data_IF_933848825108
#
_entry.id   IF_933848825108
#
_cell.length_a   1.000
_cell.length_b   1.000
_cell.length_c   1.000
_cell.angle_alpha   90.00
_cell.angle_beta   90.00
_cell.angle_gamma   90.00
#
_symmetry.space_group_name_H-M   'P 1'
#
loop_
_entity.id
_entity.type
_entity.pdbx_description
1 polymer ?
#
# COMPACT_ATOMS: atom_id res chain seq x y z
N UNK A 1 -10.36 2.10 13.57
CA UNK A 1 -11.20 2.58 14.33
C UNK A 1 -12.68 2.48 13.68
N UNK A 2 -12.90 2.59 12.22
CA UNK A 2 -14.11 2.77 11.63
C UNK A 2 -14.38 1.62 11.35
N UNK A 3 -13.46 0.30 11.29
CA UNK A 3 -14.09 -1.27 11.17
C UNK A 3 -14.52 -1.52 13.19
N UNK A 4 -13.73 -1.69 14.22
CA UNK A 4 -13.83 -1.81 15.12
C UNK A 4 -14.22 -0.42 15.95
N UNK A 5 -15.17 0.32 15.60
CA UNK A 5 -15.29 1.59 16.56
C UNK A 5 -15.55 1.33 18.06
N UNK A 6 -15.86 0.14 18.47
CA UNK A 6 -16.60 -0.14 19.93
C UNK A 6 -15.11 -0.27 20.71
N UNK A 7 -14.11 -0.91 20.57
CA UNK A 7 -12.71 -0.98 20.74
C UNK A 7 -12.16 0.10 21.40
N UNK A 8 -12.41 1.61 20.84
CA UNK A 8 -11.83 2.65 21.16
C UNK A 8 -11.95 3.73 21.54
N UNK A 9 -13.46 3.45 22.67
CA UNK A 9 -14.01 4.06 23.49
C UNK A 9 -13.41 3.72 24.52
N UNK A 10 -12.50 4.72 25.10
CA UNK A 10 -11.90 4.92 26.99
C UNK A 10 -13.07 5.24 27.83
N UNK A 11 -13.51 6.61 26.94
CA UNK A 11 -14.78 7.33 28.06
C UNK A 11 -15.56 7.90 27.35
N UNK A 12 -16.28 8.87 27.53
CA UNK A 12 -17.31 9.96 26.73
C UNK A 12 -16.91 11.07 26.47
N UNK A 13 -15.39 11.53 26.05
CA UNK A 13 -14.73 12.46 25.38
C UNK A 13 -13.71 11.89 24.00
N UNK A 14 -14.31 10.78 24.00
CA UNK A 14 -13.38 9.96 22.84
C UNK A 14 -14.84 10.02 21.94
N UNK A 15 -13.83 10.64 20.81
CA UNK A 15 -14.68 10.96 19.88
C UNK A 15 -14.40 9.88 18.14
N UNK A 16 -14.62 9.19 17.57
CA UNK A 16 -14.48 8.46 16.28
C UNK A 16 -14.69 8.95 15.13
N UNK A 17 -14.18 9.36 14.34
CA UNK A 17 -14.45 9.70 12.74
C UNK A 17 -14.38 8.31 12.03
N UNK A 18 -15.21 8.46 10.84
CA UNK A 18 -15.33 7.06 10.47
C UNK A 18 -15.03 7.61 8.99
N UNK A 19 -14.54 6.68 8.12
CA UNK A 19 -14.60 7.35 6.45
C UNK A 19 -13.60 8.05 6.32
N UNK A 20 -13.65 9.28 5.90
CA UNK A 20 -12.48 10.52 5.42
C UNK A 20 -12.44 11.61 6.35
N UNK A 21 -12.02 11.70 7.12
CA UNK A 21 -11.69 12.81 8.04
C UNK A 21 -11.65 14.66 7.40
N UNK A 22 -11.26 14.08 6.48
CA UNK A 22 -11.05 15.97 6.34
C UNK A 22 -12.54 17.29 6.51
N UNK A 23 -13.27 16.81 6.12
CA UNK A 23 -14.33 17.42 6.12
C UNK A 23 -15.14 17.06 7.38
N UNK A 24 -15.03 16.16 7.92
CA UNK A 24 -16.05 15.86 9.11
C UNK A 24 -15.17 16.30 10.32
N UNK A 25 -13.73 16.21 10.43
CA UNK A 25 -12.88 17.31 11.17
C UNK A 25 -12.84 18.19 11.28
N UNK A 26 -12.99 19.40 10.00
CA UNK A 26 -13.32 20.57 10.18
C UNK A 26 -14.93 21.01 10.14
N UNK A 27 -15.72 20.07 9.95
CA UNK A 27 -17.33 20.83 10.53
C UNK A 27 -17.59 20.15 12.16
N UNK A 28 -17.11 19.19 12.70
CA UNK A 28 -17.02 18.75 13.47
C UNK A 28 -16.46 19.89 14.42
N UNK A 29 -14.86 20.31 14.53
CA UNK A 29 -14.29 21.58 14.86
C UNK A 29 -14.95 22.72 14.97
N UNK A 30 -15.58 23.10 14.11
CA UNK A 30 -16.60 24.47 13.79
C UNK A 30 -17.46 24.06 14.29
N UNK A 31 -18.42 23.08 14.88
CA UNK A 31 -19.74 23.12 15.84
C UNK A 31 -19.22 23.07 17.02
N UNK A 32 -17.80 22.87 17.96
CA UNK A 32 -17.35 23.25 18.57
C UNK A 32 -17.14 24.51 18.65
N UNK A 33 -16.32 25.63 17.93
CA UNK A 33 -15.81 26.46 17.74
C UNK A 33 -16.88 27.35 18.01
N UNK A 34 -17.85 27.27 17.08
CA UNK A 34 -19.27 27.81 17.06
C UNK A 34 -20.34 27.78 18.57
N UNK A 35 -20.17 26.66 19.32
CA UNK A 35 -21.10 26.49 20.26
C UNK A 35 -22.23 26.37 19.54
N UNK A 36 -22.10 25.16 18.45
CA UNK A 36 -23.33 24.31 18.07
C UNK A 36 -23.31 23.19 18.50
N UNK A 37 -24.32 22.27 18.63
CA UNK A 37 -24.30 20.71 18.37
C UNK A 37 -23.41 19.71 17.68
N UNK A 38 -22.72 20.05 18.54
CA UNK A 38 -21.35 19.11 17.74
C UNK A 38 -21.68 17.39 17.33
N UNK A 39 -22.65 17.20 18.41
CA UNK A 39 -23.06 15.33 17.99
C UNK A 39 -23.88 15.39 16.92
N UNK A 40 -24.65 16.32 16.33
CA UNK A 40 -25.61 16.34 15.28
C UNK A 40 -24.23 16.26 13.79
N UNK A 41 -22.75 15.83 13.53
CA UNK A 41 -22.01 16.05 13.09
C UNK A 41 -21.73 14.75 11.84
N UNK A 42 -22.13 14.52 10.66
CA UNK A 42 -22.25 13.11 10.27
C UNK A 42 -20.90 12.71 10.18
N UNK A 43 -21.05 11.41 10.28
CA UNK A 43 -19.69 10.57 10.10
C UNK A 43 -18.89 10.16 11.28
N UNK A 44 -19.26 10.63 12.56
CA UNK A 44 -18.87 10.13 13.95
C UNK A 44 -19.58 9.45 14.92
N UNK A 45 -18.62 9.17 15.08
CA UNK A 45 -19.01 7.99 16.36
C UNK A 45 -18.87 8.99 17.70
N UNK A 46 -19.80 8.44 18.94
CA UNK A 46 -19.26 9.06 20.18
C UNK A 46 -20.11 8.10 21.71
N UNK A 47 -19.64 8.25 22.55
CA UNK A 47 -20.27 7.75 23.15
C UNK A 47 -20.85 8.36 24.54
N UNK A 48 -22.10 8.31 24.54
CA UNK A 48 -23.40 9.03 25.94
C UNK A 48 -24.27 8.15 26.24
N UNK A 49 -24.00 8.14 27.43
CA UNK A 49 -25.02 7.20 28.60
C UNK A 49 -24.14 6.11 28.69
N UNK A 50 -23.17 5.89 28.30
CA UNK A 50 -22.79 4.48 28.17
C UNK A 50 -22.87 3.55 27.15
N UNK A 51 -23.63 4.42 26.16
CA UNK A 51 -24.08 3.44 24.28
C UNK A 51 -23.32 4.09 23.38
N UNK A 52 -22.88 3.42 22.61
CA UNK A 52 -22.29 4.38 21.37
C UNK A 52 -23.37 4.66 20.43
N UNK A 53 -23.20 6.03 20.12
CA UNK A 53 -24.00 6.65 19.16
C UNK A 53 -23.52 6.40 17.87
N UNK A 54 -23.95 6.23 16.47
CA UNK A 54 -23.20 6.35 15.18
C UNK A 54 -23.88 7.17 14.91
N UNK A 55 -23.48 8.23 13.77
CA UNK A 55 -24.09 9.11 13.15
C UNK A 55 -24.19 8.88 11.65
N UNK A 56 -24.77 9.40 10.88
CA UNK A 56 -25.34 8.99 9.58
C UNK A 56 -24.37 9.17 8.90
N UNK A 57 -23.93 8.10 7.82
CA UNK A 57 -23.17 8.34 6.66
C UNK A 57 -22.43 9.65 6.65
N UNK A 58 -20.93 10.24 6.55
CA UNK A 58 -20.91 11.32 5.65
C UNK A 58 -20.56 11.05 4.03
N UNK A 59 -20.73 11.61 3.12
CA UNK A 59 -20.38 11.95 2.27
C UNK A 59 -18.97 11.75 1.72
N UNK A 60 -18.57 11.13 0.84
CA UNK A 60 -17.27 10.61 0.58
C UNK A 60 -16.93 11.89 -0.30
N UNK A 61 -15.93 12.27 -0.10
CA UNK A 61 -15.32 13.37 -0.93
C UNK A 61 -14.88 13.30 -2.66
N UNK A 62 -15.37 14.04 -3.66
CA UNK A 62 -15.29 13.25 -5.02
C UNK A 62 -14.11 14.53 -5.15
N UNK A 63 -14.27 15.63 -5.47
CA UNK A 63 -13.30 17.01 -5.82
C UNK A 63 -11.95 16.78 -4.40
N UNK A 64 -11.47 16.24 -5.01
CA UNK A 64 -9.62 16.26 -4.10
C UNK A 64 -8.58 17.67 -4.29
N UNK A 65 -9.36 18.31 -5.18
CA UNK A 65 -8.67 19.78 -5.45
C UNK A 65 -8.77 20.76 -4.48
N UNK A 66 -10.29 20.47 -3.89
CA UNK A 66 -11.14 21.17 -3.30
C UNK A 66 -10.10 20.92 -1.66
N UNK A 67 -9.37 20.06 -1.27
CA UNK A 67 -8.48 19.86 0.02
C UNK A 67 -7.05 21.41 -0.50
N UNK A 68 -7.01 21.45 0.51
CA UNK A 68 -5.16 22.06 0.81
C UNK A 68 -4.84 21.38 0.67
N UNK A 69 -3.36 21.89 -0.04
CA UNK A 69 -1.78 20.59 0.12
C UNK A 69 -1.45 20.44 1.68
N UNK A 70 -0.48 19.45 1.92
CA UNK A 70 -0.20 18.99 2.80
C UNK A 70 0.59 20.14 3.58
N UNK A 71 0.08 20.63 4.89
CA UNK A 71 1.00 21.39 5.57
C UNK A 71 2.27 20.81 5.99
N UNK A 72 2.97 20.83 5.39
CA UNK A 72 4.77 19.86 4.97
C UNK A 72 5.62 21.21 5.96
N UNK A 73 5.27 21.98 5.97
CA UNK A 73 5.94 23.17 7.34
C UNK A 73 6.00 22.85 8.77
N UNK A 74 5.10 22.09 8.86
CA UNK A 74 5.26 21.70 10.34
C UNK A 74 6.03 20.34 10.69
N UNK A 75 6.37 20.08 9.58
CA UNK A 75 7.32 18.63 9.58
C UNK A 75 8.90 19.04 8.67
N UNK A 76 9.14 20.80 8.56
CA UNK A 76 10.20 20.62 7.34
C UNK A 76 11.53 20.50 8.76
N UNK A 77 11.82 20.41 9.69
CA UNK A 77 13.04 19.96 10.42
C UNK A 77 13.16 19.09 10.80
N UNK A 78 12.44 17.59 9.94
CA UNK A 78 12.45 16.04 10.22
C UNK A 78 13.16 15.52 9.33
N UNK A 79 14.05 15.48 9.11
CA UNK A 79 14.99 14.96 8.10
C UNK A 79 13.86 12.92 7.68
N UNK A 80 13.42 13.50 6.60
CA UNK A 80 12.52 12.01 6.39
C UNK A 80 13.23 11.31 4.85
N UNK A 81 13.24 10.27 5.21
CA UNK A 81 14.05 9.61 3.78
C UNK A 81 13.59 8.47 3.31
N UNK A 82 13.65 8.17 1.95
CA UNK A 82 12.63 6.74 1.67
C UNK A 82 14.38 5.84 1.18
N UNK A 83 14.49 4.70 2.00
CA UNK A 83 15.47 3.87 1.58
C UNK A 83 15.79 3.44 0.54
N UNK A 84 14.28 2.84 -0.60
CA UNK A 84 13.99 2.68 -1.64
C UNK A 84 15.13 3.87 -2.82
N UNK A 85 14.65 4.90 -2.44
CA UNK A 85 15.10 6.71 -3.09
C UNK A 85 16.58 7.00 -2.72
N UNK A 86 16.92 6.82 -1.69
CA UNK A 86 17.95 7.23 -0.89
C UNK A 86 18.68 8.85 -1.41
N UNK A 87 17.97 9.73 -1.75
CA UNK A 87 17.80 10.68 -1.86
C UNK A 87 16.44 11.60 -1.05
N UNK A 88 17.69 13.00 -0.78
CA UNK A 88 16.79 14.04 0.55
C UNK A 88 17.43 15.34 -0.16
N UNK A 89 15.97 15.93 0.37
CA UNK A 89 15.21 16.14 1.04
C UNK A 89 13.39 15.18 0.04
N UNK A 90 13.05 14.14 1.29
CA UNK A 90 12.03 13.75 0.41
C UNK A 90 10.95 13.96 1.10
N UNK A 91 9.72 13.75 0.57
CA UNK A 91 8.09 13.44 0.81
C UNK A 91 7.17 12.63 0.17
N UNK A 92 5.72 12.62 0.32
CA UNK A 92 5.03 11.84 -0.25
C UNK A 92 3.67 12.71 -1.02
N UNK A 93 3.41 11.88 -1.62
CA UNK A 93 2.10 12.66 -2.85
C UNK A 93 1.07 11.63 -2.70
N UNK A 94 -0.52 11.99 -2.81
CA UNK A 94 -1.55 11.14 -3.45
C UNK A 94 -1.76 12.08 -4.27
N UNK A 95 -2.30 11.09 -5.40
CA UNK A 95 -3.03 11.70 -6.82
C UNK A 95 -4.13 11.44 -7.17
N UNK A 96 -4.97 10.31 -6.09
CA UNK A 96 -5.90 9.49 -6.18
C UNK A 96 -6.20 8.63 -5.07
N UNK A 97 -7.48 8.62 -4.66
CA UNK A 97 -7.71 7.50 -3.69
C UNK A 97 -8.36 6.10 -4.05
N UNK A 98 -8.72 5.23 -4.02
CA UNK A 98 -9.33 3.88 -3.75
C UNK A 98 -8.88 3.27 -4.96
N UNK A 99 -8.96 2.19 -5.10
CA UNK A 99 -8.34 1.13 -6.27
C UNK A 99 -9.82 0.67 -6.70
N UNK A 100 -10.02 -0.21 -7.88
CA UNK A 100 -11.09 -0.44 -8.69
C UNK A 100 -11.27 -2.47 -8.66
N UNK A 101 -10.30 -2.42 -8.53
CA UNK A 101 -10.10 -4.00 -8.24
C UNK A 101 -10.21 -4.49 -7.00
N UNK A 102 -10.68 -5.85 -7.30
CA UNK A 102 -11.41 -6.68 -5.89
C UNK A 102 -10.98 -7.29 -5.49
N UNK A 103 -9.69 -7.71 -5.35
CA UNK A 103 -8.86 -8.23 -4.42
C UNK A 103 -9.12 -8.36 -3.46
N UNK A 104 -9.09 -9.90 -3.15
CA UNK A 104 -10.24 -10.00 -1.38
C UNK A 104 -9.91 -10.11 -0.41
N UNK A 105 -8.60 -9.84 -0.26
CA UNK A 105 -7.89 -9.84 0.76
C UNK A 105 -6.99 -8.12 0.91
N UNK A 106 -6.82 -7.25 -0.11
CA UNK A 106 -6.68 -6.12 -0.06
C UNK A 106 -6.81 -4.69 1.25
N UNK A 107 -6.23 -4.46 1.88
CA UNK A 107 -6.11 -3.27 2.55
C UNK A 107 -5.35 -2.15 1.72
N UNK A 108 -5.99 -1.65 0.74
CA UNK A 108 -5.17 -0.14 0.42
C UNK A 108 -4.24 0.57 1.50
N UNK A 109 -4.36 1.85 1.70
CA UNK A 109 -4.29 2.43 2.91
C UNK A 109 -5.39 2.65 3.45
N UNK A 110 -5.32 3.23 5.18
CA UNK A 110 -5.74 3.44 5.99
C UNK A 110 -6.62 4.28 5.57
N UNK A 111 -7.03 5.56 5.21
CA UNK A 111 -7.66 6.55 4.92
C UNK A 111 -9.13 5.51 3.41
N UNK A 112 -8.36 5.12 2.84
CA UNK A 112 -8.80 4.22 1.38
C UNK A 112 -10.03 3.04 1.99
N UNK A 113 -8.98 2.54 3.01
CA UNK A 113 -10.21 1.62 3.78
C UNK A 113 -11.11 1.42 4.80
N UNK A 114 -10.87 2.73 5.13
CA UNK A 114 -11.92 3.86 6.19
C UNK A 114 -13.26 4.32 5.04
N UNK A 115 -13.27 4.76 4.03
CA UNK A 115 -13.85 5.28 2.93
C UNK A 115 -14.11 4.29 2.29
N UNK A 116 -13.63 2.64 2.33
CA UNK A 116 -14.37 1.59 1.44
C UNK A 116 -15.68 0.52 2.89
N UNK A 117 -14.98 0.42 4.04
CA UNK A 117 -15.33 0.68 4.67
C UNK A 117 -17.02 1.18 4.92
N UNK A 118 -17.30 2.24 5.39
CA UNK A 118 -18.50 3.36 5.35
C UNK A 118 -19.04 3.27 4.50
N UNK A 119 -18.81 3.11 2.90
CA UNK A 119 -19.52 3.30 1.73
C UNK A 119 -19.90 1.65 1.37
N UNK A 120 -19.57 0.64 2.06
CA UNK A 120 -19.91 -0.57 1.77
C UNK A 120 -21.16 -0.79 3.41
N UNK A 121 -21.22 -0.36 4.01
CA UNK A 121 -22.12 -0.19 5.06
C UNK A 121 -23.12 0.34 4.60
N UNK A 122 -23.42 1.71 3.76
CA UNK A 122 -24.25 2.45 3.65
C UNK A 122 -24.75 2.05 2.28
N UNK A 123 -24.15 1.59 1.17
CA UNK A 123 -24.55 1.55 -0.31
C UNK A 123 -23.82 0.19 -0.52
N UNK A 124 -23.67 -0.83 0.06
CA UNK A 124 -23.48 -2.11 -0.73
C UNK A 124 -22.33 -2.50 -1.59
N UNK A 125 -21.84 -1.58 -1.71
CA UNK A 125 -20.36 -1.16 -2.91
C UNK A 125 -19.31 -0.52 -2.47
N UNK A 126 -18.26 -1.05 -3.20
CA UNK A 126 -16.85 -0.13 -3.20
C UNK A 126 -17.25 1.08 -3.50
N UNK A 127 -16.82 2.38 -3.21
CA UNK A 127 -16.54 3.85 -2.98
C UNK A 127 -16.11 3.77 -5.04
N UNK A 128 -16.56 5.20 -5.02
CA UNK A 128 -15.81 5.73 -6.72
C UNK A 128 -14.42 6.30 -6.42
N UNK A 129 -13.64 6.33 -7.26
CA UNK A 129 -12.07 6.61 -7.30
C UNK A 129 -12.36 8.35 -7.12
N UNK A 130 -12.01 8.49 -6.81
CA UNK A 130 -11.52 10.38 -6.57
C UNK A 130 -10.09 10.80 -7.14
N UNK A 131 -9.56 11.80 -7.60
CA UNK A 131 -8.60 11.95 -8.83
C UNK A 131 -8.54 13.54 -8.05
N UNK A 132 -7.28 14.26 -8.53
CA UNK A 132 -6.99 15.09 -8.19
C UNK A 132 -6.74 15.68 -9.90
N UNK A 133 -6.98 17.12 -10.27
CA UNK A 133 -6.49 17.05 -11.22
C UNK A 133 -5.05 17.29 -11.85
N UNK A 134 -4.37 16.97 -13.23
CA UNK A 134 -3.52 17.72 -13.48
C UNK A 134 -2.97 18.72 -13.13
N UNK A 135 -3.47 19.92 -13.48
CA UNK A 135 -3.00 20.99 -13.02
C UNK A 135 -2.83 21.45 -11.09
N UNK A 136 -3.58 20.68 -10.37
CA UNK A 136 -3.45 20.39 -9.08
C UNK A 136 -2.07 19.89 -8.37
N UNK A 137 -2.18 18.66 -9.26
CA UNK A 137 -0.49 17.57 -9.21
C UNK A 137 0.53 18.55 -9.72
N UNK A 138 0.64 19.37 -10.49
CA UNK A 138 1.71 20.28 -11.14
C UNK A 138 1.92 21.48 -9.48
N UNK A 139 0.81 22.01 -9.59
CA UNK A 139 0.68 23.11 -8.49
C UNK A 139 1.74 22.41 -7.48
N UNK A 140 0.94 21.44 -6.93
CA UNK A 140 1.78 20.72 -5.64
C UNK A 140 3.46 20.35 -6.10
N UNK A 141 3.66 19.69 -7.28
CA UNK A 141 4.78 19.78 -7.34
C UNK A 141 6.26 21.02 -7.65
N UNK A 142 5.34 21.64 -8.13
CA UNK A 142 6.11 23.53 -8.49
C UNK A 142 6.32 23.52 -6.85
N UNK A 143 5.44 23.61 -5.84
CA UNK A 143 5.62 24.07 -4.69
C UNK A 143 6.67 23.68 -3.56
N UNK A 144 6.63 22.19 -4.36
CA UNK A 144 7.50 20.85 -3.35
C UNK A 144 8.96 21.49 -3.75
N UNK A 145 9.40 21.62 -5.49
CA UNK A 145 10.58 22.06 -5.93
C UNK A 145 10.96 23.22 -5.41
N UNK A 146 9.78 24.09 -5.55
CA UNK A 146 10.46 25.79 -4.76
C UNK A 146 10.92 25.63 -3.38
N UNK A 147 10.41 24.79 -2.54
CA UNK A 147 10.60 24.10 -1.28
C UNK A 147 12.08 22.98 -0.91
N UNK A 148 13.08 22.73 -2.53
CA UNK A 148 14.24 21.99 -2.04
C UNK A 148 13.65 20.62 -2.11
N UNK A 149 12.32 20.03 -2.41
CA UNK A 149 12.43 18.69 -2.21
C UNK A 149 13.22 18.12 -3.46
N UNK A 150 13.65 16.93 -3.40
CA UNK A 150 14.24 16.17 -4.73
C UNK A 150 13.53 14.63 -4.87
N UNK A 151 12.87 14.75 -3.83
CA UNK A 151 12.67 12.88 -4.02
C UNK A 151 10.79 12.75 -3.75
N UNK A 152 10.07 12.03 -4.49
CA UNK A 152 8.68 12.14 -4.19
C UNK A 152 8.55 10.36 -3.74
N UNK A 153 7.67 9.86 -2.87
CA UNK A 153 7.03 8.57 -3.22
C UNK A 153 5.57 9.12 -3.22
N UNK A 154 4.56 8.14 -4.23
CA UNK A 154 3.07 7.97 -4.59
C UNK A 154 3.33 6.78 -3.69
N UNK A 155 1.76 7.55 -3.03
CA UNK A 155 1.59 6.95 -2.02
C UNK A 155 -0.30 6.19 -2.43
N UNK A 156 -0.37 6.49 -3.80
CA UNK A 156 -1.33 6.04 -4.29
C UNK A 156 -1.52 4.58 -4.53
N UNK A 157 -3.38 4.04 -3.78
CA UNK A 157 -3.73 2.87 -4.21
C UNK A 157 -3.04 1.76 -5.25
N UNK A 158 -3.44 2.18 -6.50
CA UNK A 158 -3.05 2.25 -8.00
C UNK A 158 -2.27 3.38 -8.58
N UNK A 159 -1.16 3.86 -9.05
CA UNK A 159 -0.67 4.92 -9.22
C UNK A 159 -1.16 5.03 -10.79
N UNK A 160 -1.15 3.93 -11.52
CA UNK A 160 -1.15 3.56 -13.17
C UNK A 160 -3.02 3.34 -13.24
N UNK A 161 -3.48 4.50 -13.90
CA UNK A 161 -4.92 4.24 -13.91
C UNK A 161 -5.07 4.91 -15.55
N UNK A 162 -4.95 5.38 -16.09
CA UNK A 162 -4.54 5.03 -17.85
C UNK A 162 -3.20 6.08 -18.29
N UNK A 163 -2.96 6.00 -19.71
CA UNK A 163 -1.86 6.33 -20.42
C UNK A 163 -1.82 7.75 -20.39
N UNK A 164 -3.25 8.28 -20.56
CA UNK A 164 -3.20 9.81 -20.70
C UNK A 164 -2.70 10.49 -19.56
N UNK A 165 -3.25 10.29 -18.44
CA UNK A 165 -2.93 10.40 -16.78
C UNK A 165 -1.59 10.30 -16.29
N UNK A 166 -0.91 9.07 -16.75
CA UNK A 166 0.06 8.54 -16.33
C UNK A 166 1.25 9.63 -16.82
N UNK A 167 1.05 9.57 -18.14
CA UNK A 167 2.34 10.54 -19.01
C UNK A 167 1.94 11.95 -18.65
N UNK A 168 1.14 12.73 -18.49
CA UNK A 168 1.16 13.79 -18.18
C UNK A 168 1.84 14.13 -16.54
N UNK A 169 1.68 13.11 -15.81
CA UNK A 169 2.60 13.20 -14.21
C UNK A 169 3.73 12.83 -14.71
N UNK A 170 4.02 12.17 -15.28
CA UNK A 170 5.40 11.99 -15.97
C UNK A 170 6.14 13.01 -16.26
N UNK A 171 5.19 13.59 -17.27
CA UNK A 171 5.54 15.10 -17.77
C UNK A 171 6.07 15.89 -16.50
N UNK A 172 5.36 16.00 -15.62
CA UNK A 172 5.27 16.89 -14.80
C UNK A 172 6.56 16.25 -13.62
N UNK A 173 6.82 15.37 -13.51
CA UNK A 173 8.23 15.02 -12.41
C UNK A 173 9.30 15.12 -13.52
N UNK A 174 9.30 14.47 -14.70
CA UNK A 174 10.46 15.16 -15.73
C UNK A 174 10.45 16.62 -15.60
N UNK A 175 9.82 17.48 -15.78
CA UNK A 175 9.48 18.79 -15.38
C UNK A 175 10.73 19.77 -14.44
N UNK A 176 10.19 18.91 -13.56
CA UNK A 176 10.65 19.82 -12.01
C UNK A 176 12.25 18.67 -11.45
N UNK A 177 12.77 17.73 -12.09
CA UNK A 177 13.75 16.75 -12.20
C UNK A 177 13.64 15.80 -11.01
N UNK A 178 12.37 15.72 -10.27
CA UNK A 178 12.17 14.77 -9.11
C UNK A 178 12.94 13.31 -9.47
N UNK A 179 13.05 12.89 -8.57
CA UNK A 179 13.31 11.32 -8.34
C UNK A 179 12.36 10.77 -7.26
N UNK A 180 11.58 10.00 -8.27
CA UNK A 180 10.25 9.54 -7.31
C UNK A 180 9.43 7.97 -7.70
N UNK A 181 9.09 7.13 -7.52
CA UNK A 181 8.36 5.51 -6.85
C UNK A 181 6.77 5.79 -6.77
N UNK A 182 6.84 4.98 -7.05
CA UNK A 182 4.72 4.70 -7.10
C UNK A 182 4.60 3.32 -7.18
N UNK A 183 3.27 2.50 -6.79
CA UNK A 183 2.56 1.27 -6.47
C UNK A 183 1.82 1.10 -7.71
N UNK A 184 1.98 -0.09 -8.61
CA UNK A 184 1.41 -0.70 -9.63
C UNK A 184 0.90 -1.99 -9.50
N UNK A 185 -0.37 -1.76 -10.66
CA UNK A 185 -0.18 -3.42 -10.96
C UNK A 185 0.42 -3.99 -12.40
N UNK A 186 0.92 -4.94 -12.57
CA UNK A 186 1.34 -5.29 -13.79
C UNK A 186 0.66 -5.31 -15.20
N UNK A 187 -1.00 -5.59 -14.75
CA UNK A 187 -1.49 -5.35 -16.22
C UNK A 187 -1.93 -3.90 -16.62
N UNK A 188 -1.01 -3.10 -16.23
CA UNK A 188 -1.14 -1.42 -16.23
C UNK A 188 0.22 -1.38 -16.81
N UNK A 189 1.43 -2.24 -16.99
CA UNK A 189 2.05 -1.66 -17.69
C UNK A 189 2.60 -2.06 -18.86
N UNK A 190 2.11 -0.98 -19.64
CA UNK A 190 2.94 -1.22 -21.02
C UNK A 190 4.16 -0.32 -21.54
N UNK A 191 4.57 -0.62 -22.83
CA UNK A 191 5.93 -0.29 -23.12
C UNK A 191 5.81 1.53 -23.27
N UNK A 192 4.84 1.84 -23.87
CA UNK A 192 4.23 3.07 -23.64
C UNK A 192 4.98 4.08 -22.27
N UNK A 193 4.14 3.27 -21.28
CA UNK A 193 3.93 3.53 -19.83
C UNK A 193 5.71 3.53 -19.25
N UNK A 194 6.39 2.37 -19.20
CA UNK A 194 7.08 2.14 -18.81
C UNK A 194 8.56 2.99 -19.47
N UNK A 195 8.70 3.41 -20.65
CA UNK A 195 8.94 4.14 -21.22
C UNK A 195 9.18 5.44 -20.65
N UNK A 196 7.79 6.21 -20.33
CA UNK A 196 7.26 7.40 -19.98
C UNK A 196 8.27 7.49 -18.39
N UNK A 197 7.89 6.23 -17.55
CA UNK A 197 8.26 6.14 -16.40
C UNK A 197 9.83 6.25 -16.58
N UNK A 198 10.60 5.82 -17.24
CA UNK A 198 12.08 5.77 -17.11
C UNK A 198 12.81 7.00 -17.64
N UNK A 199 12.00 7.70 -18.48
CA UNK A 199 12.59 9.16 -18.77
C UNK A 199 11.95 10.24 -17.96
N UNK A 200 11.34 9.71 -16.86
CA UNK A 200 10.99 11.25 -15.36
C UNK A 200 11.09 11.08 -14.26
N UNK A 201 12.36 10.17 -14.43
CA UNK A 201 13.03 9.88 -13.35
C UNK A 201 12.29 8.74 -12.54
N UNK A 202 11.39 7.92 -12.79
CA UNK A 202 11.55 6.72 -11.50
C UNK A 202 12.30 6.17 -11.27
N UNK A 203 12.55 5.82 -10.09
CA UNK A 203 13.51 4.99 -9.37
C UNK A 203 13.39 4.45 -8.71
N UNK A 204 11.63 3.69 -8.79
CA UNK A 204 10.96 2.37 -8.50
C UNK A 204 9.85 2.40 -8.91
N UNK A 205 9.37 1.36 -8.75
CA UNK A 205 7.46 0.70 -9.25
C UNK A 205 7.58 -0.70 -7.88
N UNK A 206 6.63 -0.75 -7.46
CA UNK A 206 6.25 -1.92 -6.82
C UNK A 206 5.11 -2.27 -6.87
N UNK A 207 5.30 -3.43 -8.00
CA UNK A 207 4.42 -4.31 -8.05
C UNK A 207 3.43 -5.21 -7.42
N UNK A 208 2.71 -5.40 -7.81
CA UNK A 208 1.86 -6.30 -6.41
C UNK A 208 1.86 -7.53 -7.97
N UNK A 209 2.61 -8.73 -7.58
CA UNK A 209 2.30 -10.34 -8.30
C UNK A 209 1.60 -11.09 -7.47
N UNK A 210 1.93 -11.37 -5.92
CA UNK A 210 1.23 -12.57 -5.11
C UNK A 210 1.31 -13.94 -5.39
N UNK A 211 1.37 -14.65 -6.95
CA UNK A 211 1.43 -15.15 -6.67
C UNK A 211 1.88 -15.84 -8.50
N UNK A 212 2.46 -16.61 -8.81
CA UNK A 212 2.57 -17.57 -10.09
C UNK A 212 1.70 -18.06 -10.62
N UNK A 213 1.14 -18.93 -9.82
CA UNK A 213 -0.51 -19.75 -9.73
C UNK A 213 -1.71 -19.03 -10.25
N UNK A 214 -2.36 -19.35 -11.39
CA UNK A 214 -3.52 -19.00 -12.36
C UNK A 214 -4.87 -19.16 -10.94
N UNK A 215 -5.20 -20.45 -10.80
CA UNK A 215 -5.64 -20.29 -9.85
C UNK A 215 -5.74 -19.49 -8.40
N UNK A 216 -4.37 -19.66 -8.03
CA UNK A 216 -4.44 -18.69 -6.69
C UNK A 216 -4.78 -17.42 -7.06
N UNK A 217 -4.71 -16.54 -8.14
CA UNK A 217 -5.01 -15.40 -8.91
C UNK A 217 -6.32 -14.96 -8.86
N UNK A 218 -6.59 -15.94 -9.36
CA UNK A 218 -7.93 -16.19 -9.48
C UNK A 218 -8.97 -15.98 -8.23
N UNK A 219 -8.70 -16.76 -7.57
CA UNK A 219 -8.97 -16.87 -6.20
C UNK A 219 -8.90 -15.60 -5.35
N UNK A 220 -7.85 -15.18 -5.75
CA UNK A 220 -7.84 -14.10 -4.93
C UNK A 220 -8.29 -12.91 -5.46
N UNK A 221 -9.14 -12.80 -6.93
CA UNK A 221 -9.49 -11.86 -7.53
C UNK A 221 -8.80 -10.65 -7.81
N UNK A 222 -7.45 -11.29 -8.27
CA UNK A 222 -6.20 -10.01 -9.11
C UNK A 222 -6.02 -10.08 -10.19
N UNK A 223 -6.91 -11.03 -10.92
CA UNK A 223 -7.58 -10.40 -12.78
C UNK A 223 -6.47 -10.62 -13.23
N UNK A 224 -4.85 -10.90 -13.05
CA UNK A 224 -4.02 -11.25 -13.64
C UNK A 224 -3.43 -11.98 -13.91
N UNK A 225 -2.46 -12.23 -15.16
CA UNK A 225 -2.39 -13.50 -15.68
C UNK A 225 -0.42 -13.62 -15.90
N UNK A 226 0.05 -15.00 -15.77
CA UNK A 226 1.71 -14.72 -16.10
C UNK A 226 2.21 -14.28 -17.24
N UNK A 227 1.22 -13.99 -18.10
CA UNK A 227 1.83 -13.40 -19.66
C UNK A 227 2.42 -11.62 -19.05
N UNK A 228 1.35 -11.48 -18.50
CA UNK A 228 1.43 -9.28 -17.68
C UNK A 228 2.66 -10.12 -17.14
N UNK A 229 2.54 -10.41 -16.01
CA UNK A 229 3.97 -10.32 -15.19
C UNK A 229 4.94 -10.63 -16.00
N UNK A 230 5.11 -11.08 -16.42
CA UNK A 230 6.57 -11.30 -17.53
C UNK A 230 6.89 -10.02 -18.69
N UNK A 231 5.44 -9.35 -19.33
CA UNK A 231 6.00 -8.13 -20.13
C UNK A 231 6.29 -7.28 -19.49
N UNK A 232 5.29 -6.98 -18.14
CA UNK A 232 5.43 -5.68 -17.49
C UNK A 232 6.68 -5.79 -16.95
N UNK A 233 7.80 -6.86 -16.44
CA UNK A 233 9.07 -6.38 -15.96
C UNK A 233 9.78 -6.13 -17.20
N UNK A 234 9.74 -7.17 -18.29
CA UNK A 234 10.34 -6.85 -19.23
C UNK A 234 10.00 -5.52 -19.61
N UNK A 235 9.59 -4.76 -19.78
CA UNK A 235 9.28 -3.41 -20.31
C UNK A 235 9.77 -2.30 -19.38
N UNK A 236 9.25 -2.95 -18.10
CA UNK A 236 10.57 -2.00 -17.13
C UNK A 236 12.08 -1.92 -16.94
N UNK A 237 12.48 -3.20 -17.59
CA UNK A 237 13.72 -3.80 -17.48
C UNK A 237 14.31 -3.09 -18.75
N UNK A 238 13.44 -2.81 -20.13
CA UNK A 238 13.92 -2.51 -21.28
C UNK A 238 14.26 -0.80 -20.93
N UNK A 239 13.05 0.07 -20.17
CA UNK A 239 14.07 1.26 -19.80
C UNK A 239 14.25 1.60 -18.46
N UNK A 240 15.19 0.78 -18.04
CA UNK A 240 15.51 0.95 -16.54
C UNK A 240 15.52 1.49 -15.07
N UNK A 241 14.03 0.78 -15.42
CA UNK A 241 13.26 1.75 -14.72
C UNK A 241 12.94 0.10 -13.40
N UNK A 242 13.51 0.78 -12.18
CA UNK A 242 14.14 -0.57 -11.09
C UNK A 242 12.59 -1.04 -10.52
N UNK A 243 12.61 -2.84 -10.43
CA UNK A 243 11.30 -3.26 -10.10
C UNK A 243 11.33 -4.23 -8.89
N UNK A 244 10.79 -3.58 -7.88
CA UNK A 244 10.12 -4.61 -7.11
C UNK A 244 9.24 -5.34 -6.99
N UNK A 245 8.67 -6.44 -6.49
CA UNK A 245 8.19 -7.82 -6.50
C UNK A 245 7.73 -7.74 -5.17
N UNK A 246 5.76 -7.59 -4.94
CA UNK A 246 5.42 -7.86 -4.03
C UNK A 246 4.95 -9.39 -4.37
N UNK A 247 5.47 -10.68 -3.34
CA UNK A 247 4.91 -11.94 -3.44
C UNK A 247 4.40 -12.07 -1.84
N UNK A 248 2.84 -12.74 -1.85
CA UNK A 248 2.46 -13.21 -0.83
C UNK A 248 2.12 -15.01 -0.58
N UNK A 249 2.39 -15.12 0.70
CA UNK A 249 2.26 -16.39 1.06
C UNK A 249 0.95 -16.48 1.92
N UNK A 250 0.23 -17.50 1.81
CA UNK A 250 -1.00 -18.17 2.65
C UNK A 250 -2.85 -17.09 1.72
N UNK A 251 -2.33 -17.05 0.55
CA UNK A 251 -3.26 -16.08 0.04
C UNK A 251 -4.57 -16.79 -0.26
N UNK A 252 -4.86 -18.25 -0.17
CA UNK A 252 -5.60 -19.17 -0.86
C UNK A 252 -5.72 -20.31 -0.30
N UNK A 253 -6.63 -21.42 0.14
CA UNK A 253 -6.65 -22.63 0.42
C UNK A 253 -5.81 -23.26 -0.63
N UNK A 254 -6.11 -23.07 -1.71
CA UNK A 254 -5.43 -23.63 -2.81
C UNK A 254 -3.92 -23.70 -3.02
N UNK A 255 -3.62 -23.13 -2.31
CA UNK A 255 -1.54 -22.86 -1.79
C UNK A 255 -1.22 -24.50 -1.14
N UNK A 256 -0.48 -25.28 -2.20
CA UNK A 256 0.17 -26.23 -1.17
C UNK A 256 1.96 -25.77 -1.18
N UNK A 257 2.70 -27.02 -0.48
CA UNK A 257 4.16 -26.34 -0.72
C UNK A 257 5.12 -26.10 -2.08
N UNK A 258 4.11 -26.93 -3.02
CA UNK A 258 4.80 -27.28 -4.05
C UNK A 258 4.49 -26.15 -5.02
N UNK A 259 3.00 -25.30 -4.80
CA UNK A 259 2.86 -24.04 -5.26
C UNK A 259 3.58 -23.04 -4.71
N UNK A 260 3.75 -22.92 -3.73
CA UNK A 260 4.49 -21.83 -3.10
C UNK A 260 5.75 -22.06 -3.41
N UNK A 261 6.92 -23.13 -3.65
CA UNK A 261 8.37 -23.22 -4.38
C UNK A 261 8.15 -22.84 -5.88
N UNK A 262 6.91 -23.12 -6.76
CA UNK A 262 7.37 -22.58 -7.86
C UNK A 262 6.93 -21.19 -8.09
N UNK A 263 6.20 -20.41 -7.32
CA UNK A 263 5.85 -19.05 -7.39
C UNK A 263 7.29 -18.20 -6.48
N UNK A 264 8.09 -18.41 -5.60
CA UNK A 264 9.27 -18.30 -5.32
C UNK A 264 10.19 -18.55 -6.12
N UNK A 265 10.82 -19.51 -7.01
CA UNK A 265 11.65 -20.27 -8.18
C UNK A 265 11.49 -19.24 -8.85
N UNK A 266 10.16 -19.08 -9.35
CA UNK A 266 10.03 -17.62 -10.82
C UNK A 266 9.96 -16.75 -10.13
N UNK A 267 9.63 -16.06 -9.48
CA UNK A 267 10.21 -14.27 -8.66
C UNK A 267 11.47 -14.50 -8.80
N UNK A 268 12.06 -15.32 -8.18
CA UNK A 268 13.74 -15.11 -8.41
C UNK A 268 14.29 -15.50 -9.73
N UNK A 269 13.86 -16.09 -10.40
CA UNK A 269 13.92 -16.22 -11.94
C UNK A 269 14.02 -15.08 -12.64
N UNK A 270 13.21 -14.26 -12.45
CA UNK A 270 13.42 -12.45 -13.20
C UNK A 270 14.37 -11.89 -13.30
N UNK A 271 14.94 -11.84 -11.47
CA UNK A 271 16.45 -11.24 -11.46
C UNK A 271 15.81 -9.42 -11.19
N UNK A 272 15.29 -9.20 -10.33
CA UNK A 272 14.34 -7.75 -10.43
C UNK A 272 15.07 -7.48 -9.37
N UNK A 273 15.28 -6.01 -9.41
CA UNK A 273 15.93 -4.57 -7.94
C UNK A 273 15.43 -5.74 -6.59
N UNK A 274 14.35 -5.97 -6.57
CA UNK A 274 14.00 -6.15 -5.10
C UNK A 274 12.89 -6.67 -5.04
N UNK A 275 12.95 -8.37 -4.06
CA UNK A 275 11.15 -9.09 -4.07
C UNK A 275 11.70 -9.19 -2.46
N UNK A 276 9.85 -8.74 -2.18
CA UNK A 276 9.31 -8.67 -1.22
C UNK A 276 8.36 -9.73 -0.48
N UNK A 277 8.90 -10.99 -0.06
CA UNK A 277 7.87 -12.12 0.62
C UNK A 277 7.03 -11.50 1.68
N UNK A 278 5.99 -11.69 1.89
CA UNK A 278 5.14 -11.39 3.04
C UNK A 278 3.83 -12.71 3.24
N UNK A 279 4.21 -13.11 4.53
CA UNK A 279 2.69 -13.58 4.73
C UNK A 279 1.47 -12.68 4.29
N UNK A 280 0.09 -13.47 3.92
CA UNK A 280 -1.15 -12.58 3.90
C UNK A 280 -1.84 -12.22 5.24
N UNK A 281 -1.72 -10.98 5.62
CA UNK A 281 -2.98 -10.98 7.28
C UNK A 281 -4.48 -10.93 6.50
N UNK A 282 -5.29 -12.21 7.08
CA UNK A 282 -6.48 -11.34 7.43
C UNK A 282 -7.27 -10.54 7.67
N UNK A 283 -6.84 -9.12 7.25
CA UNK A 283 -7.50 -7.87 7.80
C UNK A 283 -8.78 -7.70 8.05
N UNK A 284 -9.59 -7.38 9.13
CA UNK A 284 -11.00 -7.21 9.57
C UNK A 284 -11.66 -6.64 8.33
N UNK A 285 -12.66 -6.93 7.41
CA UNK A 285 -13.46 -5.78 6.68
C UNK A 285 -12.95 -6.31 5.50
N UNK A 286 -11.85 -7.21 5.11
CA UNK A 286 -11.95 -7.56 3.58
C UNK A 286 -12.37 -8.92 3.30
N UNK A 287 -12.85 -9.16 2.81
CA UNK A 287 -13.61 -10.83 1.59
C UNK A 287 -13.00 -11.44 2.29
N UNK A 288 -11.54 -12.07 2.52
CA UNK A 288 -10.82 -13.06 3.55
C UNK A 288 -10.59 -13.01 4.33
N UNK A 289 -11.13 -12.44 5.17
CA UNK A 289 -10.91 -12.01 7.03
C UNK A 289 -12.55 -12.78 7.22
N UNK A 290 -13.63 -13.12 6.35
CA UNK A 290 -15.17 -13.36 6.49
C UNK A 290 -14.69 -14.72 5.69
N UNK A 291 -13.86 -15.43 4.69
CA UNK A 291 -13.70 -16.64 4.14
C UNK A 291 -12.86 -17.26 5.73
N UNK A 292 -12.01 -16.71 6.13
CA UNK A 292 -10.88 -17.02 7.07
C UNK A 292 -11.20 -16.93 8.00
N UNK A 293 -12.33 -16.54 8.76
CA UNK A 293 -12.99 -16.34 9.87
C UNK A 293 -14.27 -17.34 9.88
N UNK A 294 -14.60 -17.58 8.83
CA UNK A 294 -15.88 -18.99 8.84
C UNK A 294 -15.32 -20.24 8.42
N UNK A 295 -14.36 -20.91 7.82
CA UNK A 295 -13.29 -21.72 7.95
C UNK A 295 -12.51 -22.06 8.90
N UNK A 296 -12.44 -21.42 10.01
CA UNK A 296 -11.76 -21.45 10.94
C UNK A 296 -10.19 -21.29 10.71
N UNK A 297 -9.72 -21.20 9.65
CA UNK A 297 -8.69 -20.31 9.53
C UNK A 297 -7.64 -19.63 10.05
N UNK A 298 -8.39 -18.92 11.53
CA UNK A 298 -7.95 -17.80 12.06
C UNK A 298 -7.11 -18.45 13.26
N UNK A 299 -5.70 -18.89 13.62
CA UNK A 299 -5.45 -19.22 14.33
C UNK A 299 -5.95 -18.49 16.23
N UNK A 300 -6.42 -19.04 16.59
CA UNK A 300 -6.97 -18.93 17.97
C UNK A 300 -8.60 -18.45 17.58
N UNK A 301 -8.95 -17.93 16.43
CA UNK A 301 -10.22 -17.82 15.94
C UNK A 301 -10.57 -16.05 15.76
N UNK A 302 -9.88 -15.48 16.79
CA UNK A 302 -9.79 -13.92 16.61
C UNK A 302 -8.41 -13.03 15.75
N UNK A 303 -8.63 -12.21 15.33
CA UNK A 303 -7.57 -11.51 14.69
C UNK A 303 -6.53 -10.94 15.76
N UNK A 304 -5.17 -11.30 15.26
CA UNK A 304 -4.13 -10.38 16.13
C UNK A 304 -3.59 -9.97 15.10
N UNK A 305 -3.29 -8.55 15.32
CA UNK A 305 -2.09 -8.05 14.13
C UNK A 305 -0.69 -8.68 14.38
N UNK A 306 -0.03 -9.29 13.42
CA UNK A 306 1.21 -9.71 13.57
C UNK A 306 2.21 -9.00 12.49
N UNK A 307 3.69 -9.13 12.25
CA UNK A 307 4.48 -8.78 11.50
C UNK A 307 4.70 -10.01 10.50
N UNK A 308 4.17 -9.83 9.33
CA UNK A 308 3.77 -10.17 8.20
C UNK A 308 4.50 -10.80 7.53
N UNK A 309 6.16 -10.29 7.75
CA UNK A 309 7.45 -10.35 7.37
C UNK A 309 7.83 -11.68 8.01
N UNK A 310 7.63 -12.25 9.05
CA UNK A 310 7.98 -13.19 9.78
C UNK A 310 6.79 -14.41 10.23
N UNK A 311 5.07 -14.15 11.03
CA UNK A 311 4.33 -14.64 11.26
C UNK A 311 2.83 -14.69 10.52
N UNK A 312 2.41 -15.86 10.78
CA UNK A 312 0.92 -16.01 10.32
C UNK A 312 -0.05 -16.49 10.94
N UNK A 313 -0.79 -15.78 11.17
CA UNK A 313 -2.14 -15.82 11.78
C UNK A 313 -3.41 -16.99 11.23
N UNK A 314 -2.96 -17.25 10.15
CA UNK A 314 -3.56 -18.37 9.07
C UNK A 314 -2.77 -19.83 9.09
N UNK A 315 -3.77 -20.72 9.26
CA UNK A 315 -3.68 -21.71 9.74
C UNK A 315 -4.63 -22.81 9.18
N UNK A 316 -3.86 -23.19 7.76
CA UNK A 316 -4.82 -24.16 6.77
C UNK A 316 -4.38 -25.55 6.96
N UNK A 317 -5.95 -26.49 6.75
CA UNK A 317 -5.35 -28.00 7.51
C UNK A 317 -4.09 -29.12 6.85
N UNK A 318 -3.68 -28.35 5.58
CA UNK A 318 -2.56 -28.32 4.68
C UNK A 318 -1.54 -27.94 5.05
N UNK A 319 -1.60 -26.57 4.91
CA UNK A 319 -0.53 -25.94 5.24
C UNK A 319 -0.41 -25.16 6.49
N UNK A 320 0.22 -25.12 7.35
CA UNK A 320 0.01 -24.70 8.78
C UNK A 320 0.62 -23.19 8.85
N UNK A 321 0.66 -22.47 9.85
CA UNK A 321 0.95 -20.57 10.22
C UNK A 321 3.03 -21.30 10.38
N UNK A 322 3.10 -22.31 10.85
CA UNK A 322 4.84 -22.62 11.33
C UNK A 322 5.62 -22.67 9.86
N UNK A 323 4.80 -23.52 8.84
CA UNK A 323 4.84 -23.98 7.48
C UNK A 323 5.31 -22.96 6.77
N UNK A 324 4.17 -22.33 6.59
CA UNK A 324 4.48 -20.37 5.76
C UNK A 324 5.36 -19.80 6.19
N UNK A 325 5.80 -19.93 7.61
CA UNK A 325 6.34 -19.14 8.25
C UNK A 325 7.97 -19.61 7.89
N UNK A 326 8.28 -20.72 8.30
CA UNK A 326 9.39 -21.85 7.58
C UNK A 326 9.72 -21.60 6.25
N UNK A 327 8.98 -21.49 5.32
CA UNK A 327 9.10 -21.34 3.91
C UNK A 327 9.26 -19.69 3.83
N UNK A 328 8.64 -19.05 4.41
CA UNK A 328 9.01 -17.35 4.31
C UNK A 328 10.50 -17.26 4.85
N UNK A 329 10.87 -17.73 5.93
CA UNK A 329 12.19 -17.36 6.24
C UNK A 329 13.06 -18.00 5.71
N UNK A 330 13.00 -19.61 4.84
CA UNK A 330 14.34 -20.37 4.22
C UNK A 330 13.85 -19.54 2.79
N UNK A 331 13.26 -18.45 2.11
CA UNK A 331 12.72 -17.94 0.59
C UNK A 331 13.71 -16.52 0.98
N UNK A 332 13.54 -15.85 2.03
CA UNK A 332 14.09 -14.87 2.26
C UNK A 332 15.77 -15.02 2.21
N UNK A 333 16.27 -16.44 3.23
CA UNK A 333 17.64 -16.34 3.31
C UNK A 333 18.04 -17.29 2.12
N UNK A 334 17.54 -17.72 1.45
CA UNK A 334 18.28 -17.58 -0.09
C UNK A 334 17.90 -16.88 -1.43
N UNK A 335 17.22 -15.88 -0.76
CA UNK A 335 16.95 -14.56 -1.86
C UNK A 335 18.46 -13.74 -1.21
N UNK A 336 18.26 -13.45 0.02
CA UNK A 336 19.30 -12.34 0.58
C UNK A 336 20.92 -12.72 0.02
N UNK A 337 20.99 -14.42 0.16
CA UNK A 337 22.09 -14.39 -0.02
C UNK A 337 22.76 -15.32 -1.05
N UNK A 338 21.60 -15.18 -2.34
CA UNK A 338 21.74 -15.17 -3.89
C UNK A 338 22.61 -14.33 -4.60
N UNK A 339 23.72 -14.58 -4.75
CA UNK A 339 24.76 -14.09 -5.93
C UNK A 339 24.19 -12.89 -6.47
N UNK A 340 22.98 -13.54 -7.09
CA UNK A 340 22.31 -12.02 -8.16
C UNK A 340 22.05 -10.86 -6.79
N UNK A 341 21.30 -11.02 -5.62
CA UNK A 341 20.86 -9.70 -4.51
C UNK A 341 22.14 -9.08 -4.31
N UNK A 342 23.17 -10.21 -3.82
CA UNK A 342 24.55 -9.94 -3.45
C UNK A 342 25.33 -8.51 -3.99
N UNK A 343 25.78 -9.13 -5.67
CA UNK A 343 26.27 -8.48 -6.56
C UNK A 343 25.37 -6.96 -6.73
N UNK A 344 23.95 -7.21 -6.91
CA UNK A 344 23.39 -6.14 -7.01
C UNK A 344 23.47 -5.40 -6.05
N UNK A 345 23.11 -5.53 -4.67
CA UNK A 345 23.43 -4.84 -3.56
C UNK A 345 24.85 -3.89 -3.58
N UNK A 346 25.83 -4.53 -3.88
CA UNK A 346 27.34 -4.49 -3.72
C UNK A 346 27.70 -2.73 -4.20
N UNK A 347 26.33 -3.05 -5.84
CA UNK A 347 27.23 -1.53 -6.80
C UNK A 347 25.96 -0.66 -6.52
N UNK A 348 25.70 -0.87 -5.57
CA UNK A 348 24.53 0.29 -4.70
C UNK A 348 25.11 0.86 -3.49
N UNK A 349 26.32 0.50 -2.74
CA UNK A 349 26.56 1.44 -1.95
C UNK A 349 27.72 2.05 -2.18
N UNK A 350 27.44 3.04 -1.48
CA UNK A 350 28.80 4.16 -2.09
C UNK A 350 29.39 4.46 -0.70
N UNK A 351 29.12 4.23 0.45
CA UNK A 351 30.35 4.25 1.65
C UNK A 351 29.67 3.00 2.81
N UNK A 352 31.00 2.92 3.09
CA UNK A 352 31.42 2.00 3.94
C UNK A 352 29.65 2.03 5.70
N UNK A 353 29.15 3.15 5.78
CA UNK A 353 28.10 3.48 6.76
C UNK A 353 26.71 3.15 6.06
N UNK A 354 26.48 2.93 4.76
CA UNK A 354 25.68 2.44 3.85
C UNK A 354 25.54 0.63 4.02
N UNK A 355 27.12 0.52 3.79
CA UNK A 355 26.97 -1.02 3.98
C UNK A 355 26.63 -1.45 5.35
N UNK A 356 27.04 -0.88 6.71
CA UNK A 356 26.83 -1.26 7.89
C UNK A 356 25.49 -1.32 8.57
N UNK A 357 24.82 0.20 8.17
CA UNK A 357 22.94 0.14 7.87
C UNK A 357 22.37 -0.94 7.26
N UNK A 358 22.65 -1.52 6.16
CA UNK A 358 22.24 -2.45 5.74
C UNK A 358 22.50 -3.82 5.89
N UNK A 359 23.56 -4.08 6.48
CA UNK A 359 23.84 -5.45 7.60
C UNK A 359 23.00 -5.20 8.62
N UNK A 360 22.67 -4.05 9.30
CA UNK A 360 21.75 -4.53 10.32
C UNK A 360 20.62 -4.32 10.60
N UNK A 361 20.36 -4.21 9.18
CA UNK A 361 18.77 -3.74 8.71
C UNK A 361 18.27 -5.60 7.93
N UNK A 362 19.48 -6.35 7.48
CA UNK A 362 19.69 -7.67 7.22
C UNK A 362 19.24 -8.59 8.55
N UNK A 363 20.08 -7.95 9.51
CA UNK A 363 20.18 -8.88 10.69
C UNK A 363 18.57 -8.53 11.59
N UNK A 364 18.11 -7.82 11.56
CA UNK A 364 16.85 -7.66 12.05
C UNK A 364 15.76 -8.31 11.61
N UNK A 365 15.77 -8.13 10.11
CA UNK A 365 14.60 -8.46 9.24
C UNK A 365 15.07 -10.32 9.38
N UNK A 366 16.32 -10.89 9.56
CA UNK A 366 16.37 -12.16 9.53
C UNK A 366 16.23 -12.85 11.15
N UNK A 367 16.79 -11.90 11.95
CA UNK A 367 17.05 -12.75 13.30
C UNK A 367 16.07 -11.87 14.46
N UNK A 368 15.89 -10.48 14.25
CA UNK A 368 15.03 -9.48 14.77
C UNK A 368 14.11 -9.76 15.73
#
# INVERSE_FOLDING_TARGET
PTYFTDRFFTDEKVVIVRGEPEVIVKEWTNALRDGTDWKLTEGISYLENGKIIHNKFHLLLKDLDSLPFPARHHIADRDYHNPKLKISPYTTAITSRNCPYQCIYCVPSSLTFAREIENRREFKKKPFISFRSIESIEKEMKILHEQGYTAIGFMDDNFIWNEERTLAICNIMRKYGFSWGCQARVDAITDTIARALGMSGCKYVDLGVESFNEDILKFIKKGITQKQIYDAIGYLKKYNVPVKLNILIGTSPLETKETLKDTLRRAKKLKVDQIMFNIVSPFPGTEFYAMAKENGWIKGGEYIPTDVQRESILNYPHLSSHEMERILFRSNLKYFFSYYFISTQLRRFTSVKEFSYALRALKIKLFG
#
